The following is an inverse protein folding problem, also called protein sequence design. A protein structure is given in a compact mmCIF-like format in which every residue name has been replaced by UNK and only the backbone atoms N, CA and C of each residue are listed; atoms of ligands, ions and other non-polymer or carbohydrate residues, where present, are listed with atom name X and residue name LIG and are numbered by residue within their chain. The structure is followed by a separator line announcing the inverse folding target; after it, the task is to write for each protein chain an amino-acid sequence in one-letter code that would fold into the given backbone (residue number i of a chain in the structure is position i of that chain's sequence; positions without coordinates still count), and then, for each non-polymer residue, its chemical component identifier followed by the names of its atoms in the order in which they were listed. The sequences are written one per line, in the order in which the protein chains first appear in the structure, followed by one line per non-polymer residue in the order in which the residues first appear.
data_IF_767972539024
#
_entry.id   IF_767972539024
#
_cell.length_a   1.000
_cell.length_b   1.000
_cell.length_c   1.000
_cell.angle_alpha   90.00
_cell.angle_beta   90.00
_cell.angle_gamma   90.00
#
_symmetry.space_group_name_H-M   'P 1'
#
loop_
_entity.id
_entity.type
_entity.pdbx_description
1 polymer ?
#
# COMPACT_ATOMS: atom_id res chain seq x y z
N UNK A 1 -20.83 1.99 -23.15
CA UNK A 1 -21.69 3.18 -23.70
C UNK A 1 -22.66 3.40 -22.98
N UNK A 2 -23.33 4.60 -22.28
CA UNK A 2 -23.97 4.65 -21.59
C UNK A 2 -24.79 5.84 -22.19
N UNK A 3 -26.64 5.50 -22.11
CA UNK A 3 -27.48 6.41 -22.94
C UNK A 3 -28.49 6.75 -21.97
N UNK A 4 -29.05 7.81 -21.44
CA UNK A 4 -29.95 8.42 -20.63
C UNK A 4 -31.40 8.72 -21.88
N UNK A 5 -31.87 7.62 -21.22
CA UNK A 5 -33.31 7.99 -21.80
C UNK A 5 -34.21 8.66 -20.79
N UNK A 6 -35.25 9.71 -21.58
CA UNK A 6 -36.23 10.49 -21.11
C UNK A 6 -37.47 10.71 -21.29
N UNK A 7 -38.19 9.72 -21.08
CA UNK A 7 -39.59 9.65 -21.38
C UNK A 7 -41.15 9.94 -20.31
N UNK A 8 -41.77 11.23 -20.60
CA UNK A 8 -43.10 11.26 -20.29
C UNK A 8 -44.22 10.84 -20.25
N UNK A 9 -43.95 9.61 -21.08
CA UNK A 9 -45.19 8.57 -21.04
C UNK A 9 -44.81 7.28 -21.30
N UNK A 10 -45.86 6.41 -21.56
CA UNK A 10 -45.90 4.93 -22.11
C UNK A 10 -46.07 5.26 -23.59
N UNK A 11 -44.90 3.69 -24.05
CA UNK A 11 -44.52 3.58 -25.18
C UNK A 11 -45.90 3.21 -26.30
N UNK A 12 -46.61 4.00 -27.16
CA UNK A 12 -47.95 3.93 -27.51
C UNK A 12 -47.40 3.13 -29.21
N UNK A 13 -45.95 2.78 -29.88
CA UNK A 13 -45.68 1.68 -31.01
C UNK A 13 -45.87 0.54 -30.64
N UNK A 14 -46.12 0.04 -29.71
CA UNK A 14 -46.37 -1.10 -29.50
C UNK A 14 -45.22 -2.27 -29.08
N UNK A 15 -44.05 -1.62 -29.07
CA UNK A 15 -43.06 -2.61 -28.26
C UNK A 15 -43.35 -2.63 -27.10
N UNK A 16 -42.34 -3.50 -26.63
CA UNK A 16 -41.93 -4.33 -25.74
C UNK A 16 -40.75 -3.79 -24.88
N UNK A 17 -40.44 -2.54 -24.26
CA UNK A 17 -39.40 -1.68 -23.35
C UNK A 17 -38.07 -3.27 -23.05
N UNK A 18 -39.03 -4.10 -21.95
CA UNK A 18 -38.62 -4.95 -21.20
C UNK A 18 -38.20 -6.15 -22.11
N UNK A 19 -38.27 -6.58 -23.55
CA UNK A 19 -38.17 -7.62 -24.02
C UNK A 19 -36.69 -6.84 -24.77
N UNK A 20 -36.91 -5.39 -24.92
CA UNK A 20 -35.55 -4.95 -25.58
C UNK A 20 -34.26 -5.08 -24.94
N UNK A 21 -34.90 -4.23 -23.63
CA UNK A 21 -33.45 -4.46 -22.74
C UNK A 21 -33.01 -5.67 -22.68
N UNK A 22 -33.66 -7.18 -22.29
CA UNK A 22 -33.06 -8.68 -22.42
C UNK A 22 -32.18 -8.55 -23.60
N UNK A 23 -32.60 -8.04 -24.47
CA UNK A 23 -32.18 -8.92 -26.31
C UNK A 23 -30.81 -7.24 -26.31
N UNK A 24 -30.96 -6.42 -25.54
CA UNK A 24 -29.69 -5.54 -26.01
C UNK A 24 -28.14 -6.11 -24.45
N UNK A 25 -28.88 -6.96 -23.79
CA UNK A 25 -28.25 -7.10 -22.82
C UNK A 25 -27.78 -9.11 -23.34
N UNK A 26 -28.18 -9.68 -24.09
CA UNK A 26 -27.61 -11.09 -24.70
C UNK A 26 -26.84 -10.70 -25.75
N UNK A 27 -27.30 -9.42 -26.34
CA UNK A 27 -25.75 -9.35 -27.97
C UNK A 27 -25.09 -8.88 -27.43
N UNK A 28 -24.29 -8.49 -26.21
CA UNK A 28 -23.12 -8.36 -25.94
C UNK A 28 -22.22 -7.00 -25.87
N UNK A 29 -23.62 -6.51 -26.14
CA UNK A 29 -23.01 -5.05 -26.36
C UNK A 29 -22.59 -4.28 -24.97
N UNK A 30 -22.00 -3.69 -24.53
CA UNK A 30 -21.47 -3.05 -23.00
C UNK A 30 -22.32 -1.51 -23.33
N UNK A 31 -23.67 -2.22 -23.28
CA UNK A 31 -25.06 -0.86 -23.50
C UNK A 31 -25.40 -0.78 -21.98
N UNK A 32 -25.56 0.47 -21.30
CA UNK A 32 -26.36 0.69 -20.19
C UNK A 32 -27.18 1.77 -20.32
N UNK A 33 -28.29 1.88 -20.30
CA UNK A 33 -29.85 2.72 -20.25
C UNK A 33 -29.77 3.04 -19.09
N UNK A 34 -29.94 4.44 -18.67
CA UNK A 34 -30.22 5.21 -17.48
C UNK A 34 -31.90 5.57 -17.88
N UNK A 35 -32.58 5.15 -17.35
CA UNK A 35 -34.28 5.81 -17.77
C UNK A 35 -34.71 6.90 -16.66
N UNK A 36 -35.17 8.16 -17.12
CA UNK A 36 -35.77 9.34 -16.29
C UNK A 36 -37.49 9.38 -16.76
N UNK A 37 -37.77 8.68 -16.14
CA UNK A 37 -39.51 8.49 -16.06
C UNK A 37 -39.66 10.34 -15.42
N UNK A 38 -40.79 11.45 -16.67
CA UNK A 38 -41.14 12.71 -16.05
C UNK A 38 -42.77 12.71 -16.13
N UNK A 39 -42.78 12.74 -14.86
CA UNK A 39 -44.67 12.82 -14.52
C UNK A 39 -45.05 11.71 -14.81
N UNK A 40 -44.60 10.17 -15.05
CA UNK A 40 -45.62 9.02 -15.00
C UNK A 40 -46.12 8.88 -13.60
N UNK A 41 -47.01 7.71 -13.48
CA UNK A 41 -47.74 7.25 -12.87
C UNK A 41 -46.87 5.98 -12.30
N UNK A 42 -47.10 5.36 -10.99
CA UNK A 42 -46.06 4.45 -10.19
C UNK A 42 -46.34 3.00 -11.20
N UNK A 43 -47.31 2.74 -11.95
CA UNK A 43 -47.65 1.55 -12.77
C UNK A 43 -46.99 1.66 -14.24
N UNK A 44 -47.24 3.21 -14.56
CA UNK A 44 -46.64 3.30 -16.10
C UNK A 44 -45.33 3.31 -15.79
N UNK A 45 -44.69 3.65 -14.48
CA UNK A 45 -43.26 3.94 -14.25
C UNK A 45 -42.98 2.06 -14.40
N UNK A 46 -43.06 1.09 -13.35
CA UNK A 46 -42.74 0.21 -13.78
C UNK A 46 -42.66 -0.94 -15.12
N UNK A 47 -43.64 -0.02 -15.77
CA UNK A 47 -43.03 -0.46 -17.18
C UNK A 47 -41.99 -0.23 -18.06
N UNK A 48 -41.45 0.78 -17.38
CA UNK A 48 -40.38 1.10 -18.06
C UNK A 48 -39.02 0.66 -17.19
N UNK A 49 -39.41 1.03 -16.44
CA UNK A 49 -38.03 0.14 -15.16
C UNK A 49 -37.25 -1.28 -15.78
N UNK A 50 -38.25 -1.60 -15.78
CA UNK A 50 -37.50 -2.82 -16.71
C UNK A 50 -35.81 -2.74 -17.59
N UNK A 51 -36.66 -2.14 -18.44
CA UNK A 51 -35.31 -1.31 -19.48
C UNK A 51 -34.00 -0.85 -18.91
N UNK A 52 -33.92 -0.29 -17.72
CA UNK A 52 -33.17 -0.22 -17.41
C UNK A 52 -32.54 -0.89 -16.58
N UNK A 53 -32.76 -2.38 -15.70
CA UNK A 53 -32.89 -2.91 -14.84
C UNK A 53 -31.96 -3.95 -15.40
N UNK A 54 -32.63 -4.15 -17.26
CA UNK A 54 -32.43 -5.59 -17.77
C UNK A 54 -31.24 -4.95 -18.28
N UNK A 55 -30.62 -3.48 -18.43
CA UNK A 55 -29.44 -3.01 -19.34
C UNK A 55 -28.40 -2.83 -17.94
N UNK A 56 -28.65 -2.93 -16.91
CA UNK A 56 -27.93 -2.35 -15.54
C UNK A 56 -27.92 -1.15 -15.65
N UNK A 57 -28.55 -0.14 -15.99
CA UNK A 57 -28.90 1.17 -15.44
C UNK A 57 -29.92 1.51 -14.76
N UNK A 58 -29.93 2.89 -14.14
CA UNK A 58 -31.32 3.60 -13.30
C UNK A 58 -32.04 3.61 -13.55
N UNK A 59 -33.48 3.21 -13.12
CA UNK A 59 -34.73 3.81 -13.05
C UNK A 59 -34.76 4.83 -12.07
N UNK A 60 -34.78 6.33 -13.07
CA UNK A 60 -35.61 7.70 -11.69
C UNK A 60 -36.72 8.63 -12.29
N UNK A 61 -37.39 8.49 -11.30
CA UNK A 61 -38.75 8.62 -11.39
C UNK A 61 -38.68 10.75 -10.89
N UNK A 62 -38.97 11.33 -11.97
CA UNK A 62 -39.02 12.72 -12.18
C UNK A 62 -40.59 13.45 -11.90
N UNK A 63 -40.95 13.48 -10.61
CA UNK A 63 -42.04 13.88 -10.30
C UNK A 63 -42.35 15.71 -11.34
N UNK A 64 -41.33 16.50 -11.22
CA UNK A 64 -41.15 17.98 -11.21
C UNK A 64 -40.38 18.46 -11.58
N UNK A 65 -40.13 19.34 -12.46
CA UNK A 65 -38.31 19.77 -13.53
C UNK A 65 -37.39 20.22 -12.32
N UNK A 66 -37.78 20.46 -11.10
CA UNK A 66 -36.59 20.07 -10.35
C UNK A 66 -35.86 18.92 -10.07
N UNK A 67 -36.77 17.99 -10.04
CA UNK A 67 -36.62 15.86 -9.66
C UNK A 67 -35.78 16.11 -11.27
N UNK A 68 -36.42 16.60 -12.62
CA UNK A 68 -35.23 15.91 -13.76
C UNK A 68 -34.03 16.41 -13.81
N UNK A 69 -33.62 17.57 -13.47
CA UNK A 69 -32.81 18.86 -12.76
C UNK A 69 -31.65 17.60 -12.21
N UNK A 70 -32.25 16.98 -10.93
CA UNK A 70 -31.51 16.07 -9.98
C UNK A 70 -31.36 14.78 -10.84
N UNK A 71 -32.08 14.16 -11.33
CA UNK A 71 -32.09 13.05 -11.86
C UNK A 71 -30.82 13.01 -13.32
N UNK A 72 -30.82 14.10 -14.11
CA UNK A 72 -30.04 14.11 -15.00
C UNK A 72 -28.51 14.34 -14.71
N UNK A 73 -28.79 14.92 -13.06
CA UNK A 73 -27.16 15.03 -12.63
C UNK A 73 -26.55 13.63 -11.95
N UNK A 74 -27.73 12.81 -11.76
CA UNK A 74 -27.18 11.46 -11.27
C UNK A 74 -26.79 10.26 -12.12
N UNK A 75 -27.62 10.78 -13.22
CA UNK A 75 -27.28 9.73 -14.10
C UNK A 75 -26.24 10.28 -14.93
N UNK A 76 -25.48 11.88 -14.82
CA UNK A 76 -24.42 11.64 -15.95
C UNK A 76 -23.17 12.06 -14.98
N UNK A 77 -23.60 12.48 -13.84
CA UNK A 77 -22.41 12.19 -13.06
C UNK A 77 -21.71 10.92 -12.71
N UNK A 78 -20.11 11.01 -13.13
CA UNK A 78 -19.82 9.93 -12.88
C UNK A 78 -20.08 9.22 -11.23
N UNK A 79 -19.88 7.68 -11.47
CA UNK A 79 -19.82 7.20 -10.65
C UNK A 79 -18.93 7.93 -9.33
N UNK A 80 -18.90 8.45 -8.50
CA UNK A 80 -17.79 9.09 -7.67
C UNK A 80 -16.63 8.15 -7.28
N UNK A 81 -15.71 8.09 -7.17
CA UNK A 81 -14.64 7.33 -7.11
C UNK A 81 -14.98 6.54 -5.98
N UNK A 82 -15.18 4.84 -6.04
CA UNK A 82 -15.17 4.35 -4.81
C UNK A 82 -13.97 4.72 -3.70
N UNK A 83 -14.73 5.26 -2.78
CA UNK A 83 -14.32 5.78 -1.58
C UNK A 83 -13.04 4.53 -1.31
N UNK A 84 -11.48 5.22 -1.29
CA UNK A 84 -10.43 4.52 -1.53
C UNK A 84 -11.15 3.69 -0.06
N UNK A 85 -10.32 2.23 0.19
CA UNK A 85 -10.48 1.38 1.14
C UNK A 85 -9.43 2.51 2.34
N UNK A 86 -10.35 2.53 3.54
CA UNK A 86 -10.11 3.42 4.37
C UNK A 86 -8.60 2.91 4.62
N UNK A 87 -7.56 3.77 4.59
CA UNK A 87 -6.09 3.25 4.91
C UNK A 87 -6.07 1.71 5.83
N UNK A 88 -5.72 0.79 5.66
CA UNK A 88 -5.73 -0.18 6.76
C UNK A 88 -5.28 0.88 7.85
N UNK A 89 -5.37 0.42 9.37
CA UNK A 89 -5.01 1.17 10.09
C UNK A 89 -3.68 1.03 10.00
N UNK A 90 -2.42 2.36 10.15
CA UNK A 90 -1.61 2.23 9.67
C UNK A 90 -0.75 1.51 10.73
N UNK A 91 0.26 -0.09 9.96
CA UNK A 91 0.77 -1.10 10.64
C UNK A 91 1.69 -0.13 11.99
N UNK A 92 0.74 -0.60 13.44
CA UNK A 92 1.59 0.31 14.74
C UNK A 92 3.11 0.30 13.94
N UNK A 93 3.40 1.58 14.71
CA UNK A 93 5.08 1.87 13.80
C UNK A 93 6.08 0.61 14.17
N UNK A 94 6.46 0.27 12.65
CA UNK A 94 7.06 -0.60 12.92
C UNK A 94 8.46 0.27 13.70
N UNK A 95 8.57 -0.96 15.01
CA UNK A 95 9.21 -0.25 15.86
C UNK A 95 10.91 0.34 15.09
N UNK A 96 10.38 1.52 15.09
CA UNK A 96 11.60 2.28 14.19
C UNK A 96 13.08 1.30 14.05
N UNK A 97 13.34 0.36 13.13
CA UNK A 97 14.47 0.13 12.62
C UNK A 97 15.20 0.72 13.05
N UNK A 98 16.38 0.18 14.07
CA UNK A 98 17.40 1.20 14.47
C UNK A 98 18.15 1.76 13.23
N UNK A 99 18.45 2.58 12.64
CA UNK A 99 19.25 3.08 12.19
C UNK A 99 20.72 2.86 11.65
N UNK A 100 20.73 2.01 12.90
CA UNK A 100 22.37 1.39 12.98
C UNK A 100 22.25 0.36 13.76
N UNK A 101 22.06 -0.76 13.28
CA UNK A 101 22.29 -2.21 14.73
C UNK A 101 23.62 -3.16 14.94
N UNK A 102 25.00 -2.03 14.71
CA UNK A 102 26.03 -2.19 14.84
C UNK A 102 26.49 -0.85 15.11
N UNK A 103 27.01 -0.43 16.28
CA UNK A 103 27.88 0.19 17.11
C UNK A 103 28.71 0.16 17.95
N UNK A 104 30.28 -0.38 17.88
CA UNK A 104 31.02 -0.76 18.54
C UNK A 104 32.23 0.23 19.03
N UNK A 105 32.06 0.13 20.36
CA UNK A 105 33.60 0.91 21.24
C UNK A 105 34.66 0.56 21.54
N UNK A 106 35.63 1.17 21.42
CA UNK A 106 37.12 0.35 21.73
C UNK A 106 37.23 1.22 23.14
N UNK A 107 38.32 1.08 24.39
CA UNK A 107 38.45 1.52 25.24
C UNK A 107 39.75 0.69 25.91
N UNK A 108 40.83 1.58 25.77
CA UNK A 108 42.32 1.41 26.78
C UNK A 108 42.38 0.34 28.02
N UNK A 109 41.27 0.47 28.38
CA UNK A 109 40.87 -0.12 29.82
C UNK A 109 39.48 -0.41 30.06
N UNK A 110 39.00 -0.98 31.39
CA UNK A 110 37.56 -1.20 31.91
C UNK A 110 37.45 -0.02 32.64
N UNK A 111 35.89 0.57 31.86
CA UNK A 111 35.45 1.79 32.53
C UNK A 111 36.42 3.13 31.77
N UNK A 112 37.35 3.08 31.22
CA UNK A 112 37.81 4.36 30.52
C UNK A 112 37.15 4.64 29.63
N UNK A 113 37.21 6.21 28.49
CA UNK A 113 36.99 6.82 27.97
C UNK A 113 37.26 6.40 26.52
N UNK A 114 35.90 6.02 25.45
CA UNK A 114 36.00 5.62 24.10
C UNK A 114 37.08 6.63 23.23
N UNK A 115 37.60 5.47 22.47
CA UNK A 115 38.80 6.20 21.74
C UNK A 115 38.04 6.10 20.34
N UNK A 116 38.41 7.54 19.82
CA UNK A 116 36.86 7.70 18.65
C UNK A 116 38.05 8.43 17.59
N UNK A 117 39.20 8.31 17.94
CA UNK A 117 40.44 8.69 16.64
C UNK A 117 41.57 8.40 17.13
N UNK A 118 42.26 7.70 15.78
CA UNK A 118 43.34 6.96 16.09
C UNK A 118 42.89 5.47 15.91
N UNK A 119 41.81 4.86 15.86
CA UNK A 119 41.34 3.48 16.00
C UNK A 119 40.80 3.22 14.96
N UNK A 120 41.21 1.89 14.53
CA UNK A 120 40.57 0.98 13.60
C UNK A 120 39.55 0.13 13.64
N UNK A 121 38.72 -0.18 12.58
CA UNK A 121 37.69 -1.28 12.66
C UNK A 121 38.06 -2.33 11.58
N UNK A 122 38.20 -3.47 12.04
CA UNK A 122 38.16 -4.86 10.96
C UNK A 122 36.92 -5.55 11.18
N UNK A 123 35.93 -5.88 9.90
CA UNK A 123 35.07 -6.65 10.42
C UNK A 123 35.17 -7.96 9.46
N UNK A 124 35.26 -9.34 9.55
CA UNK A 124 35.13 -10.24 9.30
C UNK A 124 33.80 -11.38 9.05
N UNK A 125 33.62 -12.00 8.08
CA UNK A 125 32.18 -13.00 8.13
C UNK A 125 33.24 -14.21 8.64
N UNK A 126 32.58 -14.89 10.27
CA UNK A 126 33.42 -15.75 10.54
C UNK A 126 32.70 -17.25 9.90
N UNK A 127 34.16 -17.98 9.96
CA UNK A 127 33.59 -19.92 9.14
C UNK A 127 33.26 -20.45 9.97
N UNK A 128 32.77 -21.44 9.67
CA UNK A 128 31.96 -22.35 10.02
C UNK A 128 33.03 -23.70 11.65
N UNK A 129 34.29 -22.58 11.93
CA UNK A 129 35.35 -22.72 12.78
C UNK A 129 35.83 -21.66 13.65
N UNK A 130 35.04 -20.36 13.75
CA UNK A 130 35.14 -19.57 14.48
C UNK A 130 36.81 -18.69 14.06
N UNK A 131 36.99 -18.90 12.55
CA UNK A 131 38.86 -18.28 12.44
C UNK A 131 37.71 -17.27 11.15
N UNK A 132 38.69 -16.25 10.65
CA UNK A 132 38.56 -15.21 10.21
C UNK A 132 38.05 -15.39 8.68
N UNK A 133 36.70 -15.51 8.13
CA UNK A 133 36.88 -15.58 6.62
C UNK A 133 36.84 -14.22 5.48
N UNK A 134 36.07 -14.06 4.77
CA UNK A 134 35.71 -12.53 4.31
C UNK A 134 36.17 -11.28 4.80
N UNK A 135 36.89 -10.52 4.49
CA UNK A 135 36.59 -9.28 4.86
C UNK A 135 35.32 -8.80 4.15
N UNK A 136 34.75 -7.97 5.18
CA UNK A 136 33.16 -7.63 4.76
C UNK A 136 33.80 -5.73 5.02
N UNK A 137 34.13 -5.66 5.63
CA UNK A 137 34.88 -3.84 5.27
C UNK A 137 35.94 -4.07 6.69
N UNK A 138 36.57 -2.59 6.33
CA UNK A 138 37.70 -1.71 7.46
C UNK A 138 37.12 -0.58 7.48
N UNK A 139 37.02 0.31 8.82
CA UNK A 139 36.51 1.50 8.92
C UNK A 139 37.17 2.09 9.97
N UNK A 140 37.90 3.12 9.65
CA UNK A 140 38.35 4.54 10.92
C UNK A 140 37.82 5.13 11.56
N UNK A 141 38.38 5.14 13.01
CA UNK A 141 37.15 6.35 13.81
C UNK A 141 36.06 5.81 14.38
N UNK A 142 35.12 6.49 14.81
CA UNK A 142 33.62 6.10 15.16
C UNK A 142 32.88 5.12 14.05
N UNK A 143 32.20 3.84 14.58
CA UNK A 143 31.69 2.92 13.60
C UNK A 143 30.30 2.64 13.71
N UNK A 144 29.43 3.28 12.74
CA UNK A 144 27.75 3.12 12.85
C UNK A 144 27.51 2.32 11.35
N UNK A 145 26.97 1.36 11.97
CA UNK A 145 26.71 0.09 10.37
C UNK A 145 25.55 -0.30 10.30
N UNK A 146 24.98 -1.27 9.57
CA UNK A 146 24.41 -1.71 9.37
C UNK A 146 24.59 -3.24 8.72
N UNK A 147 25.15 -4.28 10.02
CA UNK A 147 25.46 -5.72 9.38
C UNK A 147 24.21 -6.61 9.15
N UNK A 148 23.83 -7.19 7.78
CA UNK A 148 23.41 -8.43 8.10
C UNK A 148 23.30 -9.46 9.14
N UNK A 149 22.39 -10.21 8.85
CA UNK A 149 22.61 -11.11 10.40
C UNK A 149 23.04 -12.24 10.01
N UNK A 150 24.37 -12.95 10.79
CA UNK A 150 25.42 -13.98 10.65
C UNK A 150 26.09 -13.56 11.61
N UNK A 151 27.51 -14.14 11.68
CA UNK A 151 28.66 -14.53 12.27
C UNK A 151 29.69 -13.45 11.90
N UNK A 152 30.01 -12.79 12.58
CA UNK A 152 31.18 -11.52 12.26
C UNK A 152 32.35 -11.91 13.27
N UNK A 153 33.79 -11.95 13.19
CA UNK A 153 34.39 -11.34 13.35
C UNK A 153 34.89 -10.34 13.07
N UNK A 154 35.11 -9.38 14.78
CA UNK A 154 35.11 -7.65 14.71
C UNK A 154 36.52 -7.44 15.28
N UNK A 155 37.07 -6.99 15.04
CA UNK A 155 38.82 -6.54 15.24
C UNK A 155 38.72 -5.04 15.79
N UNK A 156 38.66 -4.56 16.49
CA UNK A 156 38.74 -3.18 17.22
C UNK A 156 40.68 -3.54 17.14
N UNK A 157 40.96 -2.35 17.27
CA UNK A 157 42.29 -1.52 16.53
C UNK A 157 42.60 -0.26 17.34
N UNK A 158 43.89 0.09 17.99
CA UNK A 158 44.20 1.55 18.02
C UNK A 158 45.76 1.62 18.57
N UNK A 159 46.19 2.29 17.46
CA UNK A 159 48.07 1.73 17.48
C UNK A 159 48.18 0.44 17.34
N UNK A 160 48.94 -0.06 18.06
CA UNK A 160 49.99 -1.60 18.08
C UNK A 160 48.62 -2.57 18.87
N UNK A 161 47.83 -1.54 19.66
CA UNK A 161 47.08 -3.02 20.47
C UNK A 161 45.58 -2.92 19.61
N UNK A 162 45.48 -4.38 19.91
CA UNK A 162 44.12 -5.19 19.11
C UNK A 162 43.21 -5.83 20.24
N UNK A 163 41.94 -5.67 19.70
CA UNK A 163 40.61 -6.76 20.47
C UNK A 163 40.16 -7.27 19.75
N UNK A 164 40.03 -8.45 19.65
CA UNK A 164 39.12 -9.25 18.77
C UNK A 164 37.66 -9.80 19.46
N UNK A 165 36.79 -10.09 19.15
CA UNK A 165 35.12 -10.58 19.45
C UNK A 165 34.67 -11.27 18.26
N UNK A 166 33.87 -12.18 18.66
CA UNK A 166 33.09 -13.13 18.01
C UNK A 166 31.09 -12.65 18.31
N UNK A 167 30.85 -11.09 17.15
CA UNK A 167 29.89 -10.99 17.38
C UNK A 167 28.42 -11.57 16.26
N UNK A 168 27.54 -12.40 17.10
CA UNK A 168 26.67 -12.82 16.10
C UNK A 168 25.11 -11.64 16.18
N UNK A 169 25.25 -11.28 14.99
CA UNK A 169 23.95 -10.68 14.69
C UNK A 169 23.09 -11.25 13.97
N UNK A 170 21.97 -11.20 15.24
CA UNK A 170 20.23 -11.14 14.21
C UNK A 170 19.29 -10.12 13.98
N UNK A 171 18.65 -10.78 12.81
CA UNK A 171 17.31 -10.02 12.19
C UNK A 171 17.00 -8.62 13.60
N UNK A 172 16.78 -7.71 13.01
CA UNK A 172 16.20 -6.28 14.07
C UNK A 172 16.29 -6.45 15.45
N UNK A 173 18.07 -7.01 15.84
CA UNK A 173 18.58 -6.61 17.15
C UNK A 173 19.48 -5.47 16.67
N UNK A 174 19.99 -4.36 17.67
CA UNK A 174 20.85 -3.77 18.11
C UNK A 174 22.20 -4.23 18.51
N UNK A 175 23.61 -4.12 18.34
CA UNK A 175 24.54 -4.47 19.47
C UNK A 175 25.68 -3.18 19.11
N UNK A 176 25.68 -3.22 20.89
CA UNK A 176 26.94 -1.73 20.91
C UNK A 176 28.10 -2.83 21.59
N UNK A 177 28.69 -3.45 21.19
CA UNK A 177 29.75 -4.09 22.13
C UNK A 177 31.17 -3.32 22.31
N UNK A 178 31.70 -3.68 23.41
CA UNK A 178 32.81 -2.68 24.01
C UNK A 178 34.36 -3.86 23.98
N UNK A 179 35.24 -3.38 22.92
CA UNK A 179 36.46 -3.71 23.15
C UNK A 179 37.59 -3.14 23.72
N UNK A 180 37.74 -3.69 25.07
CA UNK A 180 39.08 -3.64 25.86
C UNK A 180 40.49 -4.22 25.08
N UNK A 181 41.21 -3.11 24.79
CA UNK A 181 42.27 -3.52 23.95
C UNK A 181 43.41 -3.74 25.10
#
# INVERSE_FOLDING_TARGET
ATVVLITDGLETCGGDPCALGKELKETGVDFTADVVGFGLTADEGRQIACLAENTGGKYIQASDEKALQQALVETVAAPAPAPEPAPAPAPAPEPAKPEFNFTPSVVMAEGGDAITDGNAWEIYKAKSGGSRGDQVMTEYGELKINLEPGDYIVVGRADEARSEQKIKIEAGQTYSPLFTL
#
